data_IF_743231247294
#
_entry.id   IF_743231247294
#
_cell.length_a   1.000
_cell.length_b   1.000
_cell.length_c   1.000
_cell.angle_alpha   90.00
_cell.angle_beta   90.00
_cell.angle_gamma   90.00
#
_symmetry.space_group_name_H-M   'P 1'
#
loop_
_entity.id
_entity.type
_entity.pdbx_description
1 polymer ?
#
# COMPACT_ATOMS: atom_id res chain seq x y z
N UNK A 1 37.29 34.09 -34.73
CA UNK A 1 37.32 32.82 -35.31
C UNK A 1 37.75 31.87 -35.02
N UNK A 2 37.29 31.32 -33.49
CA UNK A 2 35.91 30.56 -33.61
C UNK A 2 35.98 30.12 -31.84
N UNK A 3 35.38 30.07 -31.20
CA UNK A 3 34.73 29.62 -29.87
C UNK A 3 34.18 28.32 -30.31
N UNK A 4 34.18 26.99 -29.84
CA UNK A 4 33.17 25.55 -29.52
C UNK A 4 34.14 24.87 -28.46
N UNK A 5 33.62 24.14 -27.52
CA UNK A 5 31.97 24.14 -27.16
C UNK A 5 32.46 23.20 -25.93
N UNK A 6 31.53 23.75 -24.79
CA UNK A 6 31.33 23.08 -23.25
C UNK A 6 30.71 21.87 -23.49
N UNK A 7 31.32 20.72 -22.98
CA UNK A 7 30.70 19.41 -22.82
C UNK A 7 29.63 19.78 -21.59
N UNK A 8 28.37 19.60 -21.87
CA UNK A 8 27.25 19.30 -21.17
C UNK A 8 26.84 18.15 -20.94
N UNK A 9 27.10 17.61 -19.53
CA UNK A 9 26.60 17.01 -18.82
C UNK A 9 25.12 16.27 -18.82
N UNK A 10 25.73 14.84 -19.10
CA UNK A 10 23.84 14.53 -19.50
C UNK A 10 23.20 14.05 -18.21
N UNK A 11 22.11 15.40 -17.68
CA UNK A 11 21.58 14.62 -16.69
C UNK A 11 20.34 13.73 -16.96
N UNK A 12 19.80 12.41 -16.02
CA UNK A 12 18.96 11.58 -16.63
C UNK A 12 18.17 12.37 -16.16
N UNK A 13 17.08 12.32 -17.52
CA UNK A 13 15.70 12.62 -17.43
C UNK A 13 14.99 12.41 -16.92
N UNK A 14 14.64 12.09 -15.46
CA UNK A 14 13.25 11.57 -15.10
C UNK A 14 11.91 11.78 -16.00
N UNK A 15 11.32 10.78 -16.23
CA UNK A 15 10.15 10.91 -17.55
C UNK A 15 9.59 11.41 -16.53
N UNK A 16 8.47 12.49 -16.05
CA UNK A 16 7.84 12.71 -15.84
C UNK A 16 6.32 12.53 -16.52
N UNK A 17 6.33 11.25 -16.93
CA UNK A 17 4.96 11.08 -18.28
C UNK A 17 3.38 11.53 -17.15
N UNK A 18 2.80 12.05 -17.86
CA UNK A 18 1.32 12.58 -17.32
C UNK A 18 0.63 11.18 -17.38
N UNK A 19 -0.67 11.36 -16.36
CA UNK A 19 -1.95 10.33 -16.53
C UNK A 19 -2.06 10.14 -18.02
N UNK A 20 -2.22 8.89 -18.55
CA UNK A 20 -2.89 8.86 -20.03
C UNK A 20 -4.28 8.90 -19.73
N UNK A 21 -4.90 8.94 -20.99
CA UNK A 21 -6.44 8.57 -21.23
C UNK A 21 -6.35 7.34 -20.84
N UNK A 22 -5.38 5.90 -21.26
CA UNK A 22 -5.86 4.63 -20.79
C UNK A 22 -6.14 4.58 -18.79
N UNK A 23 -5.22 5.45 -18.01
CA UNK A 23 -5.06 5.64 -16.80
C UNK A 23 -6.79 6.30 -16.17
N UNK A 24 -7.27 7.31 -17.03
CA UNK A 24 -8.26 7.86 -16.65
C UNK A 24 -9.42 6.56 -16.81
N UNK A 25 -9.06 6.11 -17.74
CA UNK A 25 -10.68 5.14 -17.72
C UNK A 25 -10.30 3.76 -16.74
N UNK A 26 -8.97 3.77 -16.22
CA UNK A 26 -8.94 2.76 -15.93
C UNK A 26 -9.63 3.18 -14.26
N UNK A 27 -9.17 4.54 -14.11
CA UNK A 27 -10.10 5.12 -12.25
C UNK A 27 -11.36 5.00 -12.55
N UNK A 28 -12.02 5.48 -13.62
CA UNK A 28 -13.34 5.48 -13.87
C UNK A 28 -14.08 3.97 -13.62
N UNK A 29 -13.28 3.09 -14.37
CA UNK A 29 -13.59 1.63 -13.97
C UNK A 29 -13.53 1.44 -12.33
N UNK A 30 -12.45 1.47 -11.98
CA UNK A 30 -12.06 1.42 -10.50
C UNK A 30 -13.46 1.77 -9.39
N UNK A 31 -13.51 3.55 -10.12
CA UNK A 31 -14.37 4.32 -9.02
C UNK A 31 -15.99 3.41 -9.12
N UNK A 32 -16.61 2.87 -10.34
CA UNK A 32 -18.14 1.87 -10.50
C UNK A 32 -17.54 0.78 -9.47
N UNK A 33 -16.58 -0.49 -9.45
CA UNK A 33 -16.53 -1.35 -9.17
C UNK A 33 -16.38 -1.19 -7.75
N UNK A 34 -15.54 0.02 -7.05
CA UNK A 34 -15.55 0.41 -5.93
C UNK A 34 -17.13 0.92 -4.89
N UNK A 35 -17.54 1.26 -6.06
CA UNK A 35 -19.37 1.78 -5.78
C UNK A 35 -20.15 0.32 -5.70
N UNK A 36 -19.77 -0.40 -6.28
CA UNK A 36 -20.60 -2.10 -6.13
C UNK A 36 -20.11 -2.66 -5.39
N UNK A 37 -18.92 -2.28 -4.79
CA UNK A 37 -18.29 -3.03 -3.76
C UNK A 37 -19.36 -2.47 -2.39
N UNK A 38 -19.18 -0.98 -2.50
CA UNK A 38 -19.91 -0.82 -1.03
C UNK A 38 -21.44 -0.79 -0.95
N UNK A 39 -22.21 -0.90 -2.23
CA UNK A 39 -23.47 -1.73 -1.89
C UNK A 39 -23.73 -2.79 -1.31
N UNK A 40 -22.47 -4.23 -1.65
CA UNK A 40 -22.43 -4.96 -1.47
C UNK A 40 -22.41 -5.79 0.27
N UNK A 41 -21.30 -4.67 0.59
CA UNK A 41 -20.77 -4.59 1.64
C UNK A 41 -21.93 -3.46 2.63
N UNK A 42 -22.26 -3.28 2.15
CA UNK A 42 -23.82 -2.17 3.09
C UNK A 42 -25.03 -3.47 3.20
N UNK A 43 -25.27 -4.79 2.66
CA UNK A 43 -25.97 -5.58 3.24
C UNK A 43 -25.91 -5.95 4.66
N UNK A 44 -27.02 -5.88 5.24
CA UNK A 44 -27.38 -6.20 7.10
C UNK A 44 -26.84 -7.41 7.10
N UNK A 45 -27.67 -8.41 6.27
CA UNK A 45 -27.23 -9.91 6.13
C UNK A 45 -25.80 -10.30 6.52
N UNK A 46 -24.35 -8.98 6.33
CA UNK A 46 -23.04 -9.33 6.43
C UNK A 46 -23.04 -9.52 7.80
N UNK A 47 -23.31 -8.58 8.93
CA UNK A 47 -23.09 -8.15 10.68
C UNK A 47 -21.80 -7.49 10.35
N UNK A 48 -21.41 -6.84 9.50
CA UNK A 48 -20.10 -6.52 9.33
C UNK A 48 -20.13 -5.79 10.65
N UNK A 49 -19.32 -5.70 11.50
CA UNK A 49 -18.80 -4.99 12.71
C UNK A 49 -18.57 -3.53 12.33
N UNK A 50 -18.63 -3.14 13.35
CA UNK A 50 -18.49 -1.66 12.71
C UNK A 50 -16.60 -1.40 13.84
N UNK A 51 -15.82 -2.46 13.17
CA UNK A 51 -14.58 -2.34 13.77
C UNK A 51 -13.59 -2.24 13.27
N UNK A 52 -12.90 -1.54 13.24
CA UNK A 52 -11.17 -1.17 12.01
C UNK A 52 -10.98 -2.66 12.01
N UNK A 53 -10.61 -2.96 10.17
CA UNK A 53 -10.84 -2.43 9.28
C UNK A 53 -12.37 -2.36 8.66
N UNK A 54 -13.21 -1.25 9.04
CA UNK A 54 -14.39 -1.51 8.68
C UNK A 54 -14.59 -0.82 7.04
N UNK A 55 -14.85 -2.15 6.21
CA UNK A 55 -14.98 -2.24 4.41
C UNK A 55 -15.72 -1.12 3.99
N UNK A 56 -16.87 -0.76 4.81
CA UNK A 56 -18.01 0.25 3.63
C UNK A 56 -17.53 1.80 4.35
N UNK A 57 -16.88 1.99 4.97
CA UNK A 57 -16.29 3.37 5.12
C UNK A 57 -14.98 3.20 4.04
N UNK A 58 -13.94 2.20 4.53
CA UNK A 58 -12.81 2.16 3.62
C UNK A 58 -12.72 2.48 2.16
N UNK A 59 -14.47 1.94 1.76
CA UNK A 59 -14.39 2.13 0.29
C UNK A 59 -14.71 3.13 0.19
N UNK A 60 -15.97 4.03 0.78
CA UNK A 60 -16.24 5.17 0.74
C UNK A 60 -15.12 6.37 0.97
N UNK A 61 -14.31 6.03 1.54
CA UNK A 61 -13.40 6.94 1.87
C UNK A 61 -11.85 7.20 0.82
N UNK A 62 -11.86 5.72 0.43
CA UNK A 62 -11.02 5.72 -0.97
C UNK A 62 -11.76 6.13 -2.00
N UNK A 63 -12.85 5.91 -2.66
CA UNK A 63 -13.68 6.46 -3.78
C UNK A 63 -13.29 8.58 -3.28
N UNK A 64 -13.45 9.12 -2.28
CA UNK A 64 -13.22 10.59 -1.89
C UNK A 64 -12.48 10.98 -2.27
N UNK A 65 -11.43 10.39 -1.27
CA UNK A 65 -9.75 10.68 -1.97
C UNK A 65 -9.53 10.21 -3.22
N UNK A 66 -9.67 9.28 -3.84
CA UNK A 66 -9.41 8.92 -4.98
C UNK A 66 -10.13 10.36 -6.04
N UNK A 67 -11.07 10.85 -5.91
CA UNK A 67 -11.66 11.99 -6.71
C UNK A 67 -11.17 13.09 -6.79
N UNK A 68 -10.66 13.43 -5.66
CA UNK A 68 -9.79 14.56 -4.98
C UNK A 68 -8.06 14.60 -5.45
N UNK A 69 -7.89 13.12 -5.25
CA UNK A 69 -6.29 13.21 -6.38
C UNK A 69 -6.18 13.38 -7.42
N UNK A 70 -6.78 12.94 -8.19
CA UNK A 70 -7.31 12.71 -9.65
C UNK A 70 -7.91 13.78 -10.29
N UNK A 71 -8.66 15.29 -9.32
CA UNK A 71 -8.77 16.17 -10.06
C UNK A 71 -8.39 17.11 -10.80
N UNK A 72 -7.02 17.25 -10.55
CA UNK A 72 -5.85 17.77 -11.32
C UNK A 72 -5.81 17.16 -12.47
N UNK A 73 -6.30 16.06 -13.16
CA UNK A 73 -6.15 15.30 -14.12
C UNK A 73 -7.28 14.61 -15.16
N UNK A 74 -8.59 15.47 -14.77
CA UNK A 74 -10.12 15.27 -14.80
C UNK A 74 -10.57 16.64 -15.51
N UNK A 75 -10.22 16.49 -16.82
CA UNK A 75 -10.90 17.78 -17.36
C UNK A 75 -10.78 18.52 -18.36
N UNK A 76 -11.54 18.76 -19.35
CA UNK A 76 -11.19 19.75 -20.74
C UNK A 76 -10.59 20.73 -20.93
N UNK A 77 -9.53 21.17 -19.57
CA UNK A 77 -8.33 21.87 -19.55
C UNK A 77 -7.36 21.53 -19.02
N UNK A 78 -6.35 20.42 -20.00
CA UNK A 78 -5.59 19.88 -20.09
C UNK A 78 -4.07 20.72 -20.19
N UNK A 79 -4.30 22.13 -19.75
CA UNK A 79 -3.79 23.77 -20.56
C UNK A 79 -3.54 24.58 -19.01
N UNK A 80 -4.40 23.77 -18.21
CA UNK A 80 -3.59 24.38 -16.68
C UNK A 80 -3.47 23.39 -15.24
N UNK A 81 -3.56 22.41 -14.97
CA UNK A 81 -3.28 21.27 -14.73
C UNK A 81 -1.95 20.83 -14.16
N UNK A 82 -1.52 21.09 -13.00
CA UNK A 82 -0.45 20.96 -12.12
C UNK A 82 0.35 19.63 -12.75
N UNK A 83 1.95 19.86 -13.67
CA UNK A 83 2.75 18.46 -14.16
C UNK A 83 2.73 17.92 -12.59
N UNK A 84 2.50 16.39 -12.83
CA UNK A 84 3.13 15.30 -12.39
C UNK A 84 4.59 15.54 -11.45
N UNK A 85 4.74 15.40 -10.15
CA UNK A 85 5.88 15.79 -9.69
C UNK A 85 6.71 14.04 -10.08
N UNK A 86 8.05 13.99 -10.02
CA UNK A 86 8.86 12.87 -9.51
C UNK A 86 8.31 11.83 -10.19
N UNK A 87 7.75 10.94 -9.23
CA UNK A 87 6.87 9.68 -9.61
C UNK A 87 5.72 9.80 -9.70
N UNK A 88 5.00 10.95 -9.40
CA UNK A 88 4.00 10.63 -8.40
C UNK A 88 2.51 9.94 -9.84
N UNK A 89 2.88 10.51 -11.26
CA UNK A 89 2.06 9.74 -12.23
C UNK A 89 2.04 8.57 -12.39
N UNK A 90 3.52 7.69 -12.04
CA UNK A 90 3.83 6.06 -12.21
C UNK A 90 3.18 5.47 -10.77
N UNK A 91 3.57 6.20 -9.65
CA UNK A 91 2.59 5.69 -8.65
C UNK A 91 1.15 5.91 -8.17
N UNK A 92 0.64 6.67 -9.02
CA UNK A 92 -0.75 6.95 -8.88
C UNK A 92 -1.54 5.74 -10.56
N UNK A 93 -0.76 5.47 -11.55
CA UNK A 93 -0.86 4.13 -12.11
C UNK A 93 -0.90 3.01 -11.16
N UNK A 94 0.08 2.58 -10.95
CA UNK A 94 0.23 1.14 -9.92
C UNK A 94 -0.71 1.14 -9.15
N UNK A 95 -1.06 2.47 -8.38
CA UNK A 95 -1.90 2.50 -7.15
C UNK A 95 -3.27 2.20 -7.42
N UNK A 96 -3.87 2.98 -8.94
CA UNK A 96 -5.10 2.29 -9.24
C UNK A 96 -5.16 1.01 -10.18
N UNK A 97 -4.64 0.29 -10.57
CA UNK A 97 -4.49 -0.86 -11.29
C UNK A 97 -4.64 -2.11 -10.02
N UNK A 98 -3.89 -1.72 -8.92
CA UNK A 98 -3.69 -2.59 -7.66
C UNK A 98 -5.21 -2.42 -7.25
N UNK A 99 -5.42 -1.17 -6.71
CA UNK A 99 -6.68 -1.29 -6.31
C UNK A 99 -7.96 -1.88 -7.01
N UNK A 100 -7.51 -2.19 -7.95
CA UNK A 100 -8.69 -2.34 -9.39
C UNK A 100 -8.82 -4.05 -9.02
N UNK A 101 -7.70 -4.51 -8.77
CA UNK A 101 -7.54 -5.77 -8.74
C UNK A 101 -7.83 -6.63 -7.70
N UNK A 102 -7.51 -5.71 -6.33
CA UNK A 102 -8.11 -5.88 -5.31
C UNK A 102 -9.93 -5.87 -5.16
N UNK A 103 -10.35 -4.72 -5.82
CA UNK A 103 -12.03 -4.81 -5.90
C UNK A 103 -12.20 -5.57 -6.63
N UNK A 104 -11.56 -6.20 -8.07
CA UNK A 104 -12.27 -6.96 -8.78
C UNK A 104 -12.45 -8.34 -8.13
N UNK A 105 -11.27 -8.71 -7.20
CA UNK A 105 -11.21 -9.69 -6.32
C UNK A 105 -12.04 -10.01 -5.15
N UNK A 106 -12.60 -8.68 -4.24
CA UNK A 106 -13.55 -8.46 -3.40
C UNK A 106 -14.95 -9.01 -3.85
N UNK A 107 -15.35 -8.58 -5.59
CA UNK A 107 -16.28 -8.35 -6.15
C UNK A 107 -16.51 -9.81 -6.39
N UNK A 108 -15.25 -10.77 -6.56
CA UNK A 108 -15.39 -12.16 -7.15
C UNK A 108 -16.10 -13.25 -6.11
N UNK A 109 -15.77 -12.59 -4.98
CA UNK A 109 -15.14 -13.53 -3.26
C UNK A 109 -16.78 -13.05 -2.98
N UNK A 110 -17.50 -11.87 -3.38
CA UNK A 110 -18.92 -11.77 -3.21
C UNK A 110 -19.76 -12.87 -3.87
N UNK A 111 -19.71 -13.06 -5.63
CA UNK A 111 -20.37 -13.91 -6.59
C UNK A 111 -19.98 -15.24 -5.97
N UNK A 112 -19.00 -15.90 -5.56
CA UNK A 112 -18.52 -17.25 -5.83
C UNK A 112 -18.63 -18.06 -3.83
N UNK A 113 -18.91 -16.74 -2.95
CA UNK A 113 -19.03 -17.00 -1.63
C UNK A 113 -20.27 -17.42 -1.64
N UNK A 114 -21.10 -16.74 -2.12
CA UNK A 114 -22.94 -16.77 -2.04
C UNK A 114 -23.25 -16.65 -0.68
N UNK A 115 -23.87 -18.05 0.12
CA UNK A 115 -24.05 -18.16 0.97
C UNK A 115 -23.10 -18.16 2.07
N UNK A 116 -21.77 -18.04 1.66
CA UNK A 116 -20.62 -18.43 3.02
C UNK A 116 -20.07 -17.28 2.98
N UNK A 117 -20.66 -16.32 2.42
CA UNK A 117 -20.56 -14.64 2.81
C UNK A 117 -20.96 -14.38 4.23
N UNK A 118 -22.26 -15.39 4.46
CA UNK A 118 -23.14 -14.62 5.56
C UNK A 118 -22.33 -15.55 6.96
N UNK A 119 -22.15 -16.59 6.67
CA UNK A 119 -20.99 -16.82 7.88
C UNK A 119 -19.56 -16.71 8.15
N UNK A 120 -20.01 -16.12 9.63
CA UNK A 120 -18.68 -15.39 10.14
C UNK A 120 -17.71 -15.96 10.33
N UNK A 121 -17.48 -17.36 10.28
CA UNK A 121 -16.19 -18.65 10.65
C UNK A 121 -15.90 -19.08 9.14
N UNK A 122 -16.44 -18.48 8.23
CA UNK A 122 -16.19 -19.52 6.89
C UNK A 122 -14.98 -18.66 6.36
N UNK A 123 -13.82 -19.50 5.22
CA UNK A 123 -13.23 -19.15 4.76
C UNK A 123 -13.38 -17.61 3.80
N UNK A 124 -14.25 -17.67 3.43
CA UNK A 124 -14.78 -16.33 2.45
C UNK A 124 -15.36 -15.32 3.19
N UNK A 125 -15.62 -15.24 4.43
CA UNK A 125 -15.28 -14.43 5.35
C UNK A 125 -13.68 -13.83 5.83
N UNK A 126 -13.12 -14.78 6.47
CA UNK A 126 -11.74 -14.67 6.55
C UNK A 126 -11.03 -13.65 5.49
N UNK A 127 -11.13 -13.96 4.13
CA UNK A 127 -10.55 -13.78 2.78
C UNK A 127 -11.29 -12.42 2.74
N UNK A 128 -12.30 -11.79 2.85
CA UNK A 128 -12.83 -10.61 3.41
C UNK A 128 -12.42 -9.91 4.17
N UNK A 129 -12.11 -10.03 5.36
CA UNK A 129 -11.49 -9.50 6.55
C UNK A 129 -10.02 -9.18 6.01
N UNK A 130 -9.21 -9.91 5.34
CA UNK A 130 -7.46 -10.10 4.72
C UNK A 130 -7.76 -8.70 3.58
N UNK A 131 -8.84 -9.03 2.42
CA UNK A 131 -8.99 -7.38 1.94
C UNK A 131 -9.46 -6.39 2.68
N UNK A 132 -10.06 -6.10 3.49
CA UNK A 132 -10.30 -5.00 4.27
C UNK A 132 -8.99 -4.17 5.08
N UNK A 133 -8.28 -5.18 5.17
CA UNK A 133 -6.66 -4.75 5.88
C UNK A 133 -6.14 -4.57 4.85
N UNK A 134 -5.85 -4.87 3.60
CA UNK A 134 -5.63 -4.45 2.36
C UNK A 134 -6.24 -2.83 1.95
N UNK A 135 -7.55 -3.16 1.78
CA UNK A 135 -7.53 -1.49 1.29
C UNK A 135 -7.35 -0.77 2.48
N UNK A 136 -7.58 -1.24 3.78
CA UNK A 136 -6.83 0.26 4.67
C UNK A 136 -5.71 0.13 4.83
N UNK A 137 -4.99 -0.52 4.35
CA UNK A 137 -3.14 -0.21 4.04
C UNK A 137 -3.01 0.58 2.91
N UNK A 138 -3.81 0.33 1.63
CA UNK A 138 -4.00 0.79 0.56
C UNK A 138 -4.50 2.55 0.28
N UNK A 139 -5.46 2.74 1.49
CA UNK A 139 -5.94 4.26 1.96
C UNK A 139 -4.87 5.03 2.66
N UNK A 140 -4.34 4.29 3.89
CA UNK A 140 -3.42 4.91 4.63
C UNK A 140 -2.37 5.30 3.77
N UNK A 141 -1.79 4.84 2.65
CA UNK A 141 -0.50 4.62 1.89
C UNK A 141 -1.07 5.99 1.12
N UNK A 142 -2.29 6.32 0.43
CA UNK A 142 -2.73 6.85 -0.69
C UNK A 142 -2.74 8.98 0.05
N UNK A 143 -2.98 8.49 1.30
CA UNK A 143 -3.17 9.30 2.21
C UNK A 143 -1.98 9.67 2.63
N UNK A 144 -0.51 9.56 2.60
CA UNK A 144 -0.02 9.60 3.24
C UNK A 144 1.30 10.12 2.19
N UNK A 145 0.95 9.83 0.94
CA UNK A 145 1.34 10.10 -0.22
C UNK A 145 0.83 11.81 -0.95
N UNK A 146 -0.68 11.96 -0.90
CA UNK A 146 -1.47 12.85 -0.89
C UNK A 146 -1.81 13.26 0.20
N UNK A 147 -1.21 14.06 1.24
CA UNK A 147 -1.59 14.65 2.74
C UNK A 147 -2.03 16.34 2.08
N UNK A 148 -3.56 16.00 2.66
CA UNK A 148 -4.30 17.21 1.71
C UNK A 148 -4.71 17.16 0.72
N UNK A 149 -4.39 16.76 -0.18
CA UNK A 149 -4.57 16.13 -1.52
C UNK A 149 -3.81 16.57 -2.30
N UNK A 150 -2.70 17.45 -1.79
CA UNK A 150 -1.34 16.83 -2.81
C UNK A 150 -0.51 16.43 -2.76
N UNK A 151 0.43 15.99 -3.69
CA UNK A 151 1.32 14.89 -3.69
C UNK A 151 2.80 15.24 -3.32
N UNK A 152 2.60 14.69 -1.96
CA UNK A 152 4.20 15.04 -1.47
C UNK A 152 5.24 13.42 -1.08
N UNK A 153 4.92 12.54 -1.53
CA UNK A 153 5.55 11.52 -1.76
C UNK A 153 7.12 11.59 -1.91
N UNK A 154 7.30 12.62 -2.94
CA UNK A 154 8.81 13.43 -3.19
C UNK A 154 9.71 13.87 -1.92
N UNK A 155 9.07 14.32 -1.03
CA UNK A 155 8.80 15.00 0.49
C UNK A 155 9.32 14.13 1.49
N UNK A 156 7.99 13.40 1.56
CA UNK A 156 7.98 12.37 2.67
C UNK A 156 8.93 11.90 3.25
N UNK A 157 8.91 11.97 4.68
CA UNK A 157 9.90 11.69 5.71
C UNK A 157 9.52 10.84 6.73
N UNK A 158 10.70 9.47 6.39
CA UNK A 158 10.81 8.81 6.72
C UNK A 158 11.31 8.87 8.71
N UNK A 159 10.56 8.69 9.63
CA UNK A 159 10.64 9.05 11.17
C UNK A 159 11.57 8.48 11.62
N UNK A 160 12.48 7.23 11.04
CA UNK A 160 13.73 6.94 12.06
C UNK A 160 14.99 7.58 11.12
N UNK A 161 16.26 8.14 11.41
CA UNK A 161 17.15 8.68 10.88
C UNK A 161 17.97 7.85 10.26
N UNK A 162 18.43 6.75 10.15
CA UNK A 162 19.15 5.76 9.74
C UNK A 162 18.72 5.09 8.57
N UNK A 163 17.13 4.62 9.01
CA UNK A 163 16.20 4.32 7.45
C UNK A 163 16.27 5.54 6.64
N UNK A 164 15.84 6.33 7.25
CA UNK A 164 16.06 7.91 6.51
C UNK A 164 16.77 8.24 5.58
N UNK A 165 18.19 7.75 5.85
CA UNK A 165 19.84 8.21 4.82
C UNK A 165 19.49 6.97 4.22
N UNK A 166 18.99 5.66 4.65
CA UNK A 166 19.51 4.52 3.78
C UNK A 166 18.54 4.70 2.64
N UNK A 167 17.04 4.93 2.49
CA UNK A 167 16.25 5.65 1.72
C UNK A 167 16.83 6.41 0.68
N UNK A 168 17.40 7.65 1.57
CA UNK A 168 17.76 9.12 0.56
C UNK A 168 18.90 8.41 -0.13
N UNK A 169 19.86 7.73 0.29
CA UNK A 169 21.27 7.13 -0.68
C UNK A 169 21.04 6.66 -1.60
N UNK A 170 19.85 5.46 -1.17
CA UNK A 170 19.21 4.16 -2.35
C UNK A 170 18.42 4.80 -3.73
N UNK A 171 17.74 5.31 -2.93
CA UNK A 171 16.34 5.75 -4.15
C UNK A 171 16.03 7.20 -4.19
N UNK A 172 16.91 8.17 -3.60
CA UNK A 172 16.64 9.66 -3.45
C UNK A 172 15.41 10.03 -3.29
N UNK A 173 14.67 10.56 -4.14
CA UNK A 173 13.48 11.41 -3.52
C UNK A 173 12.16 10.24 -4.23
N UNK A 174 12.37 9.36 -4.48
CA UNK A 174 11.60 8.00 -4.92
C UNK A 174 10.44 7.75 -4.43
N UNK A 175 9.11 8.20 -4.24
CA UNK A 175 8.25 7.71 -3.22
C UNK A 175 7.91 6.20 -3.62
N UNK A 176 8.18 5.48 -4.13
CA UNK A 176 8.31 4.07 -4.81
C UNK A 176 9.09 3.45 -4.94
N UNK A 177 9.32 2.12 -5.31
CA UNK A 177 10.49 0.89 -5.66
C UNK A 177 9.99 0.08 -6.20
N UNK A 178 10.43 -0.75 -7.31
CA UNK A 178 10.31 -1.98 -7.09
C UNK A 178 10.86 -3.29 -6.16
N UNK A 179 9.89 -4.48 -5.52
CA UNK A 179 10.68 -5.23 -4.95
C UNK A 179 12.03 -5.44 -5.13
N UNK A 180 11.96 -6.16 -6.78
CA UNK A 180 13.64 -6.45 -7.00
C UNK A 180 14.84 -5.25 -5.99
N UNK A 181 14.30 -4.39 -6.99
CA UNK A 181 15.22 -2.93 -6.29
C UNK A 181 15.56 -2.64 -4.59
N UNK A 182 14.46 -3.05 -4.14
CA UNK A 182 14.61 -2.82 -2.80
C UNK A 182 15.02 -3.25 -2.13
N UNK A 183 14.80 -4.88 -2.77
CA UNK A 183 15.75 -6.14 -1.50
C UNK A 183 17.25 -6.10 -1.99
N UNK A 184 17.69 -5.79 -3.43
CA UNK A 184 19.65 -5.95 -3.37
C UNK A 184 19.90 -4.39 -2.76
N UNK A 185 19.11 -3.30 -2.27
CA UNK A 185 20.29 -2.11 -1.79
C UNK A 185 19.35 -2.49 -0.13
N UNK A 186 18.82 -3.00 0.26
CA UNK A 186 18.47 -3.38 1.69
C UNK A 186 19.70 -5.19 1.92
N UNK A 187 19.63 -5.13 1.02
CA UNK A 187 20.62 -6.62 1.25
C UNK A 187 22.59 -6.12 1.19
N UNK A 188 22.45 -4.79 0.75
CA UNK A 188 24.12 -4.60 1.00
C UNK A 188 24.15 -3.77 2.62
N UNK A 189 23.18 -3.74 3.32
CA UNK A 189 23.29 -3.12 4.78
C UNK A 189 22.71 -4.08 6.00
N UNK A 190 21.95 -4.56 5.10
CA UNK A 190 21.14 -6.12 5.75
C UNK A 190 21.42 -7.21 5.66
N UNK A 191 22.31 -8.39 6.27
CA UNK A 191 22.06 -9.48 5.48
C UNK A 191 20.93 -10.65 5.72
N UNK A 192 20.47 -11.25 4.85
CA UNK A 192 19.36 -12.15 4.84
C UNK A 192 19.36 -12.77 3.50
N UNK A 193 19.10 -14.35 3.76
CA UNK A 193 19.38 -14.92 2.22
C UNK A 193 18.07 -14.87 1.27
N UNK A 194 18.30 -15.59 0.10
CA UNK A 194 17.67 -15.90 -0.98
C UNK A 194 16.66 -16.49 -0.59
N UNK A 195 15.24 -16.45 -1.25
CA UNK A 195 14.24 -17.95 -1.14
C UNK A 195 13.10 -17.38 -0.30
N UNK A 196 13.19 -18.05 0.57
CA UNK A 196 12.07 -18.32 1.52
C UNK A 196 12.10 -17.05 2.62
N UNK A 197 13.49 -16.65 3.12
CA UNK A 197 13.28 -15.53 4.05
C UNK A 197 13.14 -13.91 3.31
N UNK A 198 13.84 -14.18 2.33
CA UNK A 198 13.07 -13.02 1.14
C UNK A 198 11.88 -12.84 0.90
N UNK A 199 11.90 -14.13 1.09
CA UNK A 199 9.40 -14.06 0.49
C UNK A 199 8.56 -13.71 1.28
N UNK A 200 9.36 -13.75 2.86
CA UNK A 200 8.35 -14.04 4.17
C UNK A 200 8.65 -12.23 4.51
N UNK A 201 10.03 -11.91 4.39
CA UNK A 201 10.22 -10.25 4.06
C UNK A 201 9.45 -9.46 3.03
N UNK A 202 9.35 -9.62 2.10
CA UNK A 202 8.32 -8.95 1.14
C UNK A 202 6.81 -9.13 1.94
N UNK A 203 6.38 -10.29 2.16
CA UNK A 203 4.68 -10.78 2.64
C UNK A 203 4.56 -9.78 4.05
N UNK A 204 5.86 -9.21 4.79
CA UNK A 204 5.63 -8.22 5.63
C UNK A 204 5.60 -6.52 5.29
N UNK A 205 6.52 -6.28 4.47
CA UNK A 205 6.65 -5.03 3.79
C UNK A 205 6.11 -4.41 2.66
N UNK A 206 5.37 -5.54 2.38
CA UNK A 206 4.53 -5.29 0.91
C UNK A 206 3.12 -5.25 1.44
N UNK A 207 2.63 -4.30 2.48
CA UNK A 207 1.57 -4.09 2.97
C UNK A 207 0.51 -3.94 1.90
N UNK A 208 0.21 -3.46 0.76
CA UNK A 208 -0.80 -2.83 -0.15
C UNK A 208 -0.22 -4.41 -1.27
N UNK A 209 0.26 -5.37 -1.41
CA UNK A 209 0.64 -6.32 -2.02
C UNK A 209 0.50 -6.18 -3.52
N UNK A 210 1.77 -5.12 -3.97
CA UNK A 210 1.60 -4.49 -5.43
C UNK A 210 3.19 -5.13 -6.02
N UNK A 211 3.90 -5.55 -5.53
CA UNK A 211 5.39 -5.76 -5.63
C UNK A 211 6.45 -4.74 -6.08
N UNK A 212 6.05 -3.83 -5.05
CA UNK A 212 6.19 -2.27 -5.14
C UNK A 212 6.47 -2.34 -3.46
N UNK A 213 7.86 -1.41 -3.20
CA UNK A 213 7.76 -1.14 -1.59
C UNK A 213 7.68 0.68 -1.58
N UNK A 214 6.59 1.59 -1.03
CA UNK A 214 6.53 2.21 -1.36
C UNK A 214 7.34 3.34 -0.02
N UNK A 215 7.58 4.43 0.07
CA UNK A 215 8.58 4.72 1.08
C UNK A 215 7.57 4.93 2.69
N UNK A 216 6.89 4.85 2.32
CA UNK A 216 5.29 5.03 3.31
C UNK A 216 5.52 3.13 4.30
N UNK A 217 5.40 2.24 2.81
CA UNK A 217 5.74 0.45 3.84
C UNK A 217 7.01 0.38 4.46
N UNK A 218 7.86 0.77 3.63
CA UNK A 218 9.20 1.31 4.46
C UNK A 218 9.63 2.09 5.88
N UNK A 219 8.82 3.11 6.09
CA UNK A 219 8.96 3.49 7.08
C UNK A 219 8.10 3.16 8.13
N UNK A 220 6.78 2.19 8.07
CA UNK A 220 5.86 1.38 8.73
C UNK A 220 6.73 0.16 9.37
N UNK A 221 7.97 -0.40 8.09
CA UNK A 221 8.53 -1.60 9.03
C UNK A 221 9.45 -1.45 9.83
N UNK A 222 10.55 -0.08 9.17
CA UNK A 222 11.31 0.48 9.97
C UNK A 222 10.97 0.56 11.42
N UNK A 223 9.86 1.14 11.73
CA UNK A 223 9.22 1.67 13.03
C UNK A 223 8.93 0.88 13.82
N UNK A 224 8.30 -0.53 13.55
CA UNK A 224 7.72 -1.96 13.60
C UNK A 224 9.08 -2.68 14.19
N UNK A 225 10.05 -2.47 13.44
CA UNK A 225 11.32 -3.45 14.08
C UNK A 225 12.64 -2.88 14.20
N UNK A 226 12.36 -1.78 14.70
CA UNK A 226 13.24 -0.55 15.06
C UNK A 226 14.16 -1.66 16.46
N UNK A 227 15.49 -1.29 16.86
CA UNK A 227 16.62 -0.21 15.80
C UNK A 227 16.76 -0.97 14.46
N UNK A 228 17.17 0.32 13.65
CA UNK A 228 17.76 0.06 12.77
C UNK A 228 18.71 -0.51 12.32
N UNK A 229 20.02 -1.09 13.33
CA UNK A 229 21.13 -1.94 13.24
C UNK A 229 20.74 -3.43 13.02
N UNK A 230 19.27 -3.41 13.88
CA UNK A 230 19.33 -5.13 14.31
C UNK A 230 17.99 -5.35 13.47
N UNK A 231 17.46 -4.62 12.19
CA UNK A 231 16.27 -4.49 11.70
C UNK A 231 15.80 -5.81 11.31
N UNK A 232 16.39 -6.84 10.49
CA UNK A 232 16.36 -8.06 9.98
C UNK A 232 16.33 -9.05 10.88
N UNK A 233 16.97 -9.00 12.23
CA UNK A 233 17.37 -9.84 13.17
C UNK A 233 16.03 -9.80 14.04
N UNK A 234 15.51 -8.46 14.28
CA UNK A 234 14.45 -8.07 15.16
C UNK A 234 13.15 -8.29 14.43
N UNK A 235 13.04 -8.44 13.27
CA UNK A 235 12.13 -9.11 12.36
C UNK A 235 11.73 -10.47 12.27
N UNK A 236 12.91 -11.37 11.99
CA UNK A 236 13.06 -12.75 12.29
C UNK A 236 12.50 -12.82 13.83
N UNK A 237 12.73 -12.35 14.87
CA UNK A 237 12.62 -12.79 16.36
C UNK A 237 11.08 -12.57 16.62
N UNK A 238 10.79 -11.25 15.98
CA UNK A 238 9.26 -11.04 16.14
C UNK A 238 8.04 -11.36 15.59
N UNK A 239 8.65 -11.41 14.04
CA UNK A 239 7.29 -12.07 12.90
C UNK A 239 7.59 -13.10 12.08
N UNK A 240 8.90 -14.35 12.53
CA UNK A 240 9.23 -15.01 12.12
C UNK A 240 8.92 -16.17 12.73
N UNK A 241 9.66 -16.33 14.06
CA UNK A 241 9.94 -16.91 14.84
C UNK A 241 8.87 -16.92 16.08
N UNK A 242 8.29 -15.67 16.59
CA UNK A 242 7.54 -15.44 17.45
C UNK A 242 5.81 -16.20 17.25
N UNK A 243 6.16 -17.34 18.31
CA UNK A 243 4.65 -17.79 18.10
C UNK A 243 3.30 -16.84 18.29
N UNK A 244 3.57 -15.55 19.40
CA UNK A 244 2.18 -14.67 19.34
C UNK A 244 2.28 -13.73 18.50
N UNK A 245 3.33 -13.70 17.41
CA UNK A 245 3.00 -12.82 16.36
C UNK A 245 1.89 -13.29 15.43
N UNK A 246 0.92 -12.56 14.91
CA UNK A 246 -0.18 -13.08 13.80
C UNK A 246 -0.39 -12.14 12.96
N UNK A 247 0.55 -12.08 12.21
CA UNK A 247 -0.12 -11.53 10.92
C UNK A 247 -1.42 -11.24 10.21
N UNK A 248 -1.81 -10.32 9.62
CA UNK A 248 -3.43 -9.95 9.49
C UNK A 248 -4.52 -10.78 10.14
N UNK A 249 -4.60 -10.11 11.57
CA UNK A 249 -5.29 -10.21 12.37
C UNK A 249 -6.37 -8.81 12.40
N UNK A 250 -7.65 -8.73 13.23
CA UNK A 250 -8.29 -7.62 13.38
C UNK A 250 -8.20 -7.48 15.10
N UNK A 251 -8.32 -6.44 15.54
CA UNK A 251 -8.92 -6.39 17.15
C UNK A 251 -10.15 -7.30 17.29
N UNK A 252 -11.08 -7.41 16.78
CA UNK A 252 -12.03 -8.40 17.23
C UNK A 252 -11.40 -9.57 16.83
N UNK A 253 -10.49 -10.33 15.91
CA UNK A 253 -10.13 -11.56 15.51
C UNK A 253 -9.41 -11.67 17.31
N UNK A 254 -8.04 -11.15 17.38
CA UNK A 254 -7.29 -10.68 18.59
C UNK A 254 -8.20 -11.15 19.77
N UNK A 255 -9.29 -10.62 20.30
CA UNK A 255 -10.33 -11.04 21.19
C UNK A 255 -11.12 -12.43 20.94
N UNK A 256 -11.18 -12.54 19.58
CA UNK A 256 -12.03 -13.84 19.86
C UNK A 256 -10.93 -15.08 19.63
N UNK A 257 -9.78 -14.71 19.65
CA UNK A 257 -8.96 -15.88 19.91
C UNK A 257 -8.44 -16.03 21.69
N UNK A 258 -8.09 -15.13 22.02
CA UNK A 258 -7.61 -14.73 23.30
C UNK A 258 -9.13 -15.08 24.22
N UNK A 259 -10.24 -14.90 23.98
CA UNK A 259 -11.25 -15.39 24.52
C UNK A 259 -11.33 -17.02 25.21
N UNK A 260 -10.40 -17.74 24.76
CA UNK A 260 -9.89 -19.20 24.75
C UNK A 260 -9.01 -19.25 26.19
N UNK A 261 -7.98 -18.28 26.34
CA UNK A 261 -7.27 -17.62 27.30
C UNK A 261 -7.69 -17.13 29.07
N UNK A 262 -9.07 -17.07 28.54
CA UNK A 262 -9.69 -16.11 29.77
C UNK A 262 -9.35 -16.24 31.13
N UNK A 263 -8.93 -17.71 31.63
CA UNK A 263 -8.45 -18.30 32.59
C UNK A 263 -6.80 -18.11 32.89
N UNK A 264 -6.29 -17.61 32.01
CA UNK A 264 -4.60 -18.33 32.08
C UNK A 264 -3.87 -16.26 31.46
N UNK A 265 -3.80 -15.96 32.79
CA UNK A 265 -3.20 -14.56 32.94
C UNK A 265 -2.26 -14.52 32.59
N UNK A 266 -1.34 -13.95 31.44
CA UNK A 266 0.15 -13.48 30.78
C UNK A 266 -0.12 -13.80 29.77
#
# INVERSE_FOLDING_TARGET
MAAAGSGASLSPKSSSQTPTSGDRRMLDKTLKRLHKLGELCTNPRLGLRNSPPYLPELVSETRTLLTQVWEPYIGPRGQGGQAPRGDEAKYLRVHIRNLLDKTDRALLLFKEGRDKMFEDTSSCRRNLTKLSLLFSHMLWELRAMFPGGSYQGDTYSVTKPEAKEFWMRSFGNKCFVQWNSFKEQLQSVHAFEEGMESMALKSTIDLTCNDYISVFEFDIFTRLFQPWRSLIRNWNQLAVTHPGYMAFLTYDQVIARLEHYLHRPG
#
